data_IF_871167035208
#
_entry.id   IF_871167035208
#
_cell.length_a   1.000
_cell.length_b   1.000
_cell.length_c   1.000
_cell.angle_alpha   90.00
_cell.angle_beta   90.00
_cell.angle_gamma   90.00
#
_symmetry.space_group_name_H-M   'P 1'
#
loop_
_entity.id
_entity.type
_entity.pdbx_description
1 polymer ?
#
# COMPACT_ATOMS: atom_id res chain seq x y z
N UNK A 1 -9.80 -22.43 -15.06
CA UNK A 1 -10.12 -22.35 -13.73
C UNK A 1 -11.33 -21.61 -13.37
N UNK A 2 -12.76 -21.96 -12.53
CA UNK A 2 -13.80 -21.20 -11.94
C UNK A 2 -13.01 -20.93 -10.61
N UNK A 3 -13.04 -19.70 -10.09
CA UNK A 3 -13.48 -19.35 -9.10
C UNK A 3 -14.68 -18.92 -7.82
N UNK A 4 -15.07 -19.45 -7.20
CA UNK A 4 -16.23 -19.58 -6.43
C UNK A 4 -16.61 -18.17 -6.01
N UNK A 5 -17.70 -17.49 -5.86
CA UNK A 5 -17.79 -15.78 -5.48
C UNK A 5 -17.54 -15.81 -3.78
N UNK A 6 -17.48 -17.23 -3.09
CA UNK A 6 -16.98 -17.06 -1.75
C UNK A 6 -15.56 -16.90 -1.85
N UNK A 7 -14.89 -17.59 -2.52
CA UNK A 7 -13.36 -17.57 -2.99
C UNK A 7 -12.36 -16.25 -3.02
N UNK A 8 -13.29 -15.44 -4.51
CA UNK A 8 -13.07 -14.19 -4.75
C UNK A 8 -12.97 -13.14 -3.72
N UNK A 9 -14.56 -13.22 -2.49
CA UNK A 9 -14.88 -12.54 -1.01
C UNK A 9 -13.33 -13.17 -0.44
N UNK A 10 -12.92 -13.96 -0.29
CA UNK A 10 -11.75 -15.06 0.79
C UNK A 10 -10.89 -14.43 0.62
N UNK A 11 -10.22 -14.21 -0.99
CA UNK A 11 -9.11 -13.42 -1.13
C UNK A 11 -8.95 -12.14 -0.84
N UNK A 12 -10.11 -11.37 -1.48
CA UNK A 12 -10.32 -9.99 -1.30
C UNK A 12 -10.05 -9.25 0.05
N UNK A 13 -10.62 -10.27 1.21
CA UNK A 13 -10.75 -9.44 2.32
C UNK A 13 -9.28 -9.61 2.86
N UNK A 14 -8.94 -11.04 2.76
CA UNK A 14 -7.25 -11.85 3.24
C UNK A 14 -6.04 -10.86 2.63
N UNK A 15 -6.30 -10.06 1.17
CA UNK A 15 -5.90 -8.84 1.05
C UNK A 15 -5.86 -7.72 1.41
N UNK A 16 -7.00 -7.44 1.67
CA UNK A 16 -7.63 -5.96 2.52
C UNK A 16 -6.82 -5.91 4.02
N UNK A 17 -6.53 -7.33 4.79
CA UNK A 17 -6.35 -7.21 6.25
C UNK A 17 -4.32 -7.29 5.85
N UNK A 18 -3.99 -7.86 5.05
CA UNK A 18 -2.46 -7.54 4.69
C UNK A 18 -2.33 -6.18 4.18
N UNK A 19 -3.02 -5.42 3.52
CA UNK A 19 -2.48 -3.77 3.16
C UNK A 19 -3.00 -3.24 4.83
N UNK A 20 -3.80 -3.72 5.94
CA UNK A 20 -4.34 -2.61 6.40
C UNK A 20 -3.34 -2.52 7.70
N UNK A 21 -2.77 -4.17 7.82
CA UNK A 21 -1.83 -4.68 8.92
C UNK A 21 -0.20 -3.95 8.29
N UNK A 22 -0.24 -3.89 7.40
CA UNK A 22 1.15 -3.07 6.57
C UNK A 22 0.88 -1.07 6.16
N UNK A 23 -0.05 -0.79 6.47
CA UNK A 23 0.17 0.70 6.25
C UNK A 23 -0.34 1.21 7.20
N UNK A 24 -1.48 0.56 7.99
CA UNK A 24 -1.92 1.31 8.94
C UNK A 24 -0.75 0.45 10.30
N UNK A 25 -0.62 -0.43 10.20
CA UNK A 25 0.25 -1.34 11.30
C UNK A 25 1.35 -0.68 11.43
N UNK A 26 2.10 -0.45 9.80
CA UNK A 26 3.53 -0.12 9.66
C UNK A 26 3.37 1.79 10.34
N UNK A 27 2.56 2.34 9.62
CA UNK A 27 2.37 3.74 9.85
C UNK A 27 2.39 4.01 11.58
N UNK A 28 1.51 3.37 12.58
CA UNK A 28 1.27 3.22 13.84
C UNK A 28 2.94 2.58 14.57
N UNK A 29 3.40 1.51 13.94
CA UNK A 29 5.03 1.73 14.18
C UNK A 29 5.65 2.65 14.07
N UNK A 30 5.84 3.47 13.09
CA UNK A 30 6.60 4.59 12.71
C UNK A 30 6.49 5.84 13.79
N UNK A 31 5.07 5.99 13.97
CA UNK A 31 4.50 7.09 14.86
C UNK A 31 5.09 6.36 16.34
N UNK A 32 4.87 5.01 17.16
CA UNK A 32 5.01 4.98 18.52
C UNK A 32 6.72 4.87 18.46
N UNK A 33 7.01 3.95 17.45
CA UNK A 33 8.95 4.36 17.34
C UNK A 33 9.36 5.86 17.64
N UNK A 34 8.93 7.07 16.67
CA UNK A 34 8.96 8.00 16.35
C UNK A 34 9.04 8.87 17.28
N UNK A 35 8.14 8.61 17.81
CA UNK A 35 7.79 9.30 19.73
C UNK A 35 8.58 8.67 20.63
N UNK A 36 8.83 7.27 20.52
CA UNK A 36 9.96 6.89 21.60
C UNK A 36 11.61 7.35 21.40
N UNK A 37 11.66 7.63 20.29
CA UNK A 37 13.65 8.04 20.26
C UNK A 37 13.44 9.69 19.95
N UNK A 38 12.18 10.33 19.70
CA UNK A 38 12.27 11.44 20.68
C UNK A 38 12.47 11.87 22.21
N UNK A 39 11.59 10.69 22.67
CA UNK A 39 11.75 11.05 24.48
C UNK A 39 12.89 10.84 25.14
N UNK A 40 13.84 9.63 24.16
CA UNK A 40 15.19 9.80 24.73
C UNK A 40 16.06 10.84 24.15
N UNK A 41 15.46 12.39 23.69
CA UNK A 41 16.60 12.86 23.18
C UNK A 41 17.70 12.40 22.17
N UNK A 42 17.44 11.02 21.19
CA UNK A 42 18.63 10.93 20.36
C UNK A 42 18.78 11.58 19.20
N UNK A 43 17.77 12.25 18.57
CA UNK A 43 17.79 13.23 17.68
C UNK A 43 16.99 14.00 17.45
N UNK A 44 17.87 15.35 17.37
CA UNK A 44 17.41 16.95 17.20
C UNK A 44 18.92 18.22 16.62
N UNK A 45 18.51 17.16 15.28
CA UNK A 45 20.02 17.63 14.77
C UNK A 45 19.87 18.99 14.07
N UNK A 46 18.52 19.20 13.29
CA UNK A 46 18.26 20.68 12.77
C UNK A 46 17.21 21.33 13.43
N UNK A 47 17.15 22.44 13.68
CA UNK A 47 15.87 23.46 14.38
C UNK A 47 14.82 23.18 13.23
N UNK A 48 13.02 22.74 13.85
CA UNK A 48 11.82 22.88 12.98
C UNK A 48 11.89 23.37 11.72
N UNK A 49 11.79 24.87 11.95
CA UNK A 49 11.45 26.11 11.43
C UNK A 49 11.86 25.41 9.55
N UNK A 50 13.41 24.94 9.42
CA UNK A 50 14.16 25.03 8.47
C UNK A 50 13.87 23.81 8.02
N UNK A 51 13.07 22.58 8.79
CA UNK A 51 12.63 21.37 7.72
C UNK A 51 11.39 21.41 7.47
N UNK A 52 10.27 22.68 7.67
CA UNK A 52 8.97 22.52 6.98
C UNK A 52 8.95 22.60 5.63
N UNK A 53 10.12 23.49 4.55
CA UNK A 53 10.10 23.14 3.59
C UNK A 53 9.91 21.80 2.89
N UNK A 54 11.10 20.94 3.48
CA UNK A 54 11.50 19.76 2.93
C UNK A 54 9.91 18.87 3.46
N UNK A 55 9.34 19.46 4.20
CA UNK A 55 8.04 18.31 4.86
C UNK A 55 7.10 18.37 4.34
N UNK A 56 6.89 19.66 3.51
CA UNK A 56 5.91 19.94 1.94
C UNK A 56 6.49 18.80 1.09
N UNK A 57 7.82 19.60 0.71
CA UNK A 57 8.26 18.85 -0.64
C UNK A 57 8.08 16.94 -0.01
N UNK A 58 8.02 16.69 0.97
CA UNK A 58 8.01 15.20 1.18
C UNK A 58 6.29 14.95 0.88
N UNK A 59 5.55 15.49 1.51
CA UNK A 59 4.51 15.42 1.06
C UNK A 59 3.10 16.01 -0.61
N UNK A 60 4.01 16.47 -1.26
CA UNK A 60 4.32 16.94 -2.54
C UNK A 60 4.87 15.44 -3.27
N UNK A 61 5.80 14.88 -3.20
CA UNK A 61 6.34 13.80 -3.37
C UNK A 61 5.42 12.59 -3.53
N UNK A 62 4.97 12.59 -2.10
CA UNK A 62 3.96 11.10 -1.60
C UNK A 62 2.26 11.24 -2.35
N UNK A 63 2.26 12.29 -2.67
CA UNK A 63 1.00 12.25 -3.60
C UNK A 63 1.01 12.40 -5.02
N UNK A 64 2.47 12.75 -5.89
CA UNK A 64 2.86 12.16 -7.37
C UNK A 64 3.12 10.46 -6.86
N UNK A 65 3.86 9.97 -5.71
CA UNK A 65 4.08 7.87 -5.31
C UNK A 65 2.53 7.75 -5.50
N UNK A 66 1.80 8.30 -4.80
CA UNK A 66 0.26 7.94 -4.79
C UNK A 66 -0.27 7.88 -6.13
N UNK A 67 -0.47 9.36 -6.80
CA UNK A 67 -1.22 9.14 -8.23
C UNK A 67 -0.24 7.74 -8.58
N UNK A 68 0.99 7.57 -9.47
CA UNK A 68 1.96 6.84 -10.02
C UNK A 68 1.64 5.38 -9.63
N UNK A 69 1.07 4.71 -8.05
CA UNK A 69 0.86 3.36 -7.91
C UNK A 69 -0.21 3.38 -8.15
N UNK A 70 -1.48 4.19 -8.33
CA UNK A 70 -3.10 4.31 -8.81
C UNK A 70 -2.95 3.72 -10.22
N UNK A 71 -2.24 4.61 -10.77
CA UNK A 71 -1.88 4.55 -12.43
C UNK A 71 -1.19 2.98 -12.64
N UNK A 72 -0.32 2.63 -11.69
CA UNK A 72 0.69 1.14 -11.86
C UNK A 72 -0.69 0.09 -11.78
N UNK A 73 -1.30 0.26 -10.64
CA UNK A 73 -2.45 -0.87 -10.10
C UNK A 73 -3.55 -0.92 -11.77
N UNK A 74 -4.15 0.05 -12.15
CA UNK A 74 -4.68 0.18 -13.00
C UNK A 74 -4.03 -0.82 -14.64
N UNK A 75 -2.86 -0.54 -14.67
CA UNK A 75 -2.45 -0.70 -15.97
C UNK A 75 -2.15 -2.06 -16.00
N UNK A 76 -2.06 -2.60 -14.52
CA UNK A 76 -1.15 -3.79 -14.55
C UNK A 76 -2.69 -4.91 -14.00
N UNK A 77 -3.60 -4.23 -13.41
CA UNK A 77 -4.96 -5.26 -13.70
C UNK A 77 -5.12 -5.16 -15.42
N UNK A 78 -5.45 -4.52 -16.34
CA UNK A 78 -5.21 -4.86 -17.15
C UNK A 78 -4.29 -5.45 -18.03
N UNK A 79 -3.11 -5.94 -17.59
CA UNK A 79 -1.89 -6.03 -18.47
C UNK A 79 -1.29 -7.40 -17.77
N UNK A 80 -1.65 -7.84 -16.91
CA UNK A 80 -1.35 -9.50 -16.46
C UNK A 80 -2.26 -10.44 -16.59
N UNK A 81 -3.47 -9.78 -16.54
CA UNK A 81 -4.80 -10.65 -16.99
C UNK A 81 -4.32 -11.94 -17.75
N UNK A 82 -3.52 -11.73 -18.90
CA UNK A 82 -3.08 -13.19 -19.31
C UNK A 82 -1.94 -13.66 -18.47
N UNK A 83 -0.67 -13.47 -17.98
CA UNK A 83 0.09 -14.06 -17.66
C UNK A 83 -0.23 -15.30 -16.46
N UNK A 84 -1.26 -14.24 -15.54
CA UNK A 84 -2.19 -15.30 -14.66
C UNK A 84 -3.19 -16.11 -15.10
N UNK A 85 -3.63 -16.17 -15.94
CA UNK A 85 -4.10 -17.26 -16.54
C UNK A 85 -3.41 -18.25 -16.87
N UNK A 86 -2.21 -18.17 -17.25
CA UNK A 86 -1.58 -19.46 -17.42
C UNK A 86 -0.87 -20.78 -16.15
N UNK A 87 -1.19 -19.72 -14.88
CA UNK A 87 -0.60 -21.05 -13.58
C UNK A 87 -1.99 -21.68 -13.50
N UNK A 88 -1.00 -22.91 -13.82
CA UNK A 88 -2.47 -24.01 -13.63
C UNK A 88 -3.05 -24.41 -12.59
N UNK A 89 -2.06 -23.97 -11.41
CA UNK A 89 -2.12 -24.40 -9.63
C UNK A 89 -2.59 -23.30 -9.31
N UNK A 90 -3.83 -23.46 -8.56
CA UNK A 90 -4.54 -22.23 -7.85
C UNK A 90 -3.77 -21.87 -6.40
N UNK A 91 -3.09 -22.22 -5.84
CA UNK A 91 -2.10 -22.18 -4.72
C UNK A 91 -1.13 -20.97 -5.17
N UNK A 92 -0.44 -21.45 -6.60
CA UNK A 92 0.66 -20.50 -6.84
C UNK A 92 0.10 -19.17 -6.97
N UNK A 93 -1.23 -19.26 -7.56
CA UNK A 93 -1.99 -18.40 -8.11
C UNK A 93 -2.32 -16.84 -7.64
N UNK A 94 -2.76 -17.76 -6.24
CA UNK A 94 -3.27 -17.14 -4.69
C UNK A 94 -2.10 -16.36 -4.30
N UNK A 95 -1.25 -16.94 -3.97
CA UNK A 95 0.31 -16.33 -2.97
C UNK A 95 0.97 -15.33 -4.29
N UNK A 96 1.45 -15.26 -5.13
CA UNK A 96 1.56 -14.46 -6.69
C UNK A 96 0.57 -13.39 -6.31
N UNK A 97 -0.90 -13.50 -6.55
CA UNK A 97 -1.97 -12.35 -5.92
C UNK A 97 -1.34 -11.19 -4.78
N UNK A 98 -1.68 -12.20 -3.68
CA UNK A 98 -0.94 -11.92 -2.20
C UNK A 98 0.71 -11.20 -2.42
N UNK A 99 1.51 -11.88 -3.26
CA UNK A 99 2.60 -10.95 -3.02
C UNK A 99 2.85 -9.71 -3.83
N UNK A 100 2.00 -9.61 -4.81
CA UNK A 100 1.91 -8.54 -5.38
C UNK A 100 1.26 -7.29 -5.14
N UNK A 101 0.04 -7.51 -4.33
CA UNK A 101 -0.86 -6.72 -3.66
C UNK A 101 -0.06 -6.22 -2.26
N UNK A 102 0.90 -6.97 -1.38
CA UNK A 102 2.18 -6.78 -0.85
C UNK A 102 2.75 -5.79 -1.21
N UNK A 103 3.49 -6.23 -2.27
CA UNK A 103 4.43 -5.14 -2.52
C UNK A 103 3.55 -3.57 -2.58
N UNK A 104 2.43 -4.06 -3.47
CA UNK A 104 1.77 -2.54 -3.59
C UNK A 104 1.32 -1.63 -1.92
N UNK A 105 0.86 -2.59 -1.14
CA UNK A 105 1.07 -1.57 0.31
C UNK A 105 2.20 -1.47 0.97
N UNK A 106 3.49 -1.91 0.35
CA UNK A 106 4.47 -1.67 0.99
C UNK A 106 5.31 -0.62 0.07
N UNK A 107 4.84 0.26 -1.26
CA UNK A 107 5.29 0.88 -1.34
C UNK A 107 3.89 1.94 -0.84
N UNK A 108 2.55 1.74 -0.86
CA UNK A 108 2.11 2.95 0.13
C UNK A 108 2.35 3.37 1.23
N UNK A 109 3.47 2.80 2.02
CA UNK A 109 3.86 3.08 3.42
C UNK A 109 5.09 3.81 3.31
N UNK A 110 5.51 4.17 1.84
CA UNK A 110 6.60 4.68 2.01
C UNK A 110 6.28 6.56 2.08
N UNK A 111 5.04 6.96 2.47
CA UNK A 111 4.59 8.53 2.79
C UNK A 111 5.01 8.21 4.41
N UNK A 112 4.68 7.37 4.96
CA UNK A 112 4.94 7.03 6.54
C UNK A 112 6.39 7.23 7.02
N UNK A 113 7.07 6.50 6.09
CA UNK A 113 8.40 6.56 6.16
C UNK A 113 9.23 7.55 6.15
N UNK A 114 8.60 8.76 5.38
CA UNK A 114 8.86 9.97 4.81
C UNK A 114 8.25 10.41 6.08
N UNK A 115 7.64 10.49 7.04
CA UNK A 115 6.91 11.06 8.46
C UNK A 115 8.03 10.60 8.81
N UNK A 116 7.76 9.70 9.14
CA UNK A 116 9.21 9.03 10.57
C UNK A 116 10.29 10.38 10.73
N UNK A 117 11.07 9.35 9.32
CA UNK A 117 12.37 10.12 8.80
C UNK A 117 12.51 11.82 9.55
N UNK A 118 11.40 12.44 9.02
CA UNK A 118 11.36 13.89 9.30
C UNK A 118 10.81 14.55 10.55
N UNK A 119 9.73 13.74 11.02
CA UNK A 119 9.83 13.60 12.35
C UNK A 119 11.08 13.18 13.39
N UNK A 120 11.64 12.49 12.95
CA UNK A 120 12.90 12.09 13.99
C UNK A 120 13.64 13.09 13.47
N UNK A 121 14.11 13.94 12.08
CA UNK A 121 15.18 15.13 12.02
C UNK A 121 15.08 15.97 13.31
N UNK A 122 14.07 16.09 13.52
CA UNK A 122 13.07 17.64 13.91
C UNK A 122 12.37 18.05 13.53
N UNK A 123 11.36 17.76 12.19
CA UNK A 123 10.05 18.14 11.58
C UNK A 123 9.56 17.83 13.08
N UNK A 124 8.18 19.01 12.43
CA UNK A 124 6.68 18.76 13.60
C UNK A 124 5.92 17.75 13.09
N UNK A 125 5.11 17.34 14.62
CA UNK A 125 4.31 16.32 14.33
C UNK A 125 3.05 16.68 13.58
N UNK A 126 2.68 17.49 13.43
CA UNK A 126 2.01 17.79 12.15
C UNK A 126 1.67 17.47 10.65
N UNK A 127 2.85 17.61 10.39
CA UNK A 127 3.47 17.47 9.04
C UNK A 127 3.74 15.39 8.73
N UNK A 128 4.30 15.20 9.81
CA UNK A 128 4.17 13.87 10.69
C UNK A 128 2.69 13.00 10.27
N UNK A 129 2.00 13.87 10.98
CA UNK A 129 0.58 12.86 10.85
C UNK A 129 -0.11 13.49 9.46
N UNK A 130 0.06 14.14 9.28
CA UNK A 130 -0.28 14.50 7.56
C UNK A 130 0.21 13.60 6.09
N UNK A 131 1.22 12.97 6.70
CA UNK A 131 2.11 11.74 5.91
C UNK A 131 1.59 10.29 6.02
N UNK A 132 1.27 10.37 7.37
CA UNK A 132 0.03 9.03 7.55
C UNK A 132 -0.90 8.85 7.22
N UNK A 133 -1.68 10.40 7.00
CA UNK A 133 -3.14 10.38 6.65
C UNK A 133 -2.79 10.11 4.87
N UNK A 134 -1.82 10.77 4.54
CA UNK A 134 -1.38 10.41 2.82
C UNK A 134 -1.21 9.11 2.66
N UNK A 135 -0.40 8.19 3.72
CA UNK A 135 -0.64 6.80 3.94
C UNK A 135 -1.77 6.19 3.36
N UNK A 136 -2.79 6.16 4.42
CA UNK A 136 -4.29 5.86 4.98
C UNK A 136 -4.71 6.20 2.96
N UNK A 137 -4.82 7.51 2.74
CA UNK A 137 -5.47 7.74 1.45
C UNK A 137 -5.00 6.79 0.08
N UNK A 138 -3.52 6.71 0.04
CA UNK A 138 -2.88 5.73 -0.68
C UNK A 138 -3.51 3.91 -0.60
N UNK A 139 -3.59 3.96 0.63
CA UNK A 139 -4.21 2.80 0.94
C UNK A 139 -5.89 2.20 0.28
N UNK A 140 -6.45 3.48 0.68
CA UNK A 140 -7.86 3.68 0.46
C UNK A 140 -8.08 3.97 -1.16
N UNK A 141 -6.96 3.54 -1.84
CA UNK A 141 -7.02 3.97 -3.31
C UNK A 141 -6.89 2.82 -3.83
N UNK A 142 -5.28 2.02 -3.18
CA UNK A 142 -5.04 1.01 -3.80
C UNK A 142 -5.97 -0.80 -3.24
N UNK A 143 -6.76 -0.70 -2.62
CA UNK A 143 -7.35 -1.59 -1.69
C UNK A 143 -7.83 -2.79 -2.70
N UNK A 144 -8.17 -3.72 -2.78
CA UNK A 144 -8.70 -4.64 -3.39
C UNK A 144 -9.84 -5.09 -3.42
N UNK A 145 -11.15 -4.44 -4.34
CA UNK A 145 -12.64 -4.84 -4.51
C UNK A 145 -12.82 -5.85 -4.74
N UNK A 146 -13.53 -6.68 -4.05
CA UNK A 146 -13.99 -7.63 -5.24
C UNK A 146 -14.63 -7.97 -6.72
N UNK A 147 -14.79 -7.19 -6.52
CA UNK A 147 -15.44 -6.37 -7.99
C UNK A 147 -13.82 -6.01 -9.21
N UNK A 148 -12.56 -5.82 -8.55
CA UNK A 148 -11.88 -5.70 -9.68
C UNK A 148 -11.32 -6.74 -9.64
N UNK A 149 -11.16 -7.58 -8.36
CA UNK A 149 -10.68 -9.27 -8.78
C UNK A 149 -11.94 -9.86 -9.71
N UNK A 150 -12.34 -9.61 -9.60
CA UNK A 150 -14.09 -10.49 -10.90
C UNK A 150 -13.66 -9.53 -12.09
N UNK A 151 -13.11 -8.46 -12.54
CA UNK A 151 -12.92 -8.11 -13.72
C UNK A 151 -11.30 -8.75 -14.11
N UNK A 152 -10.55 -9.10 -13.22
CA UNK A 152 -9.20 -9.91 -13.65
C UNK A 152 -9.53 -11.18 -14.32
N UNK A 153 -10.19 -11.81 -12.89
CA UNK A 153 -10.69 -13.11 -13.56
C UNK A 153 -11.62 -13.70 -14.40
N UNK A 154 -12.37 -12.95 -14.04
CA UNK A 154 -13.75 -12.66 -14.99
C UNK A 154 -13.67 -12.79 -16.22
N UNK A 155 -12.54 -12.17 -16.83
CA UNK A 155 -11.73 -11.80 -18.11
C UNK A 155 -11.15 -13.28 -19.17
N UNK A 156 -10.75 -14.15 -17.66
CA UNK A 156 -10.88 -15.70 -17.86
C UNK A 156 -12.18 -16.62 -18.41
N UNK A 157 -12.57 -16.20 -19.21
CA UNK A 157 -13.10 -17.01 -19.97
C UNK A 157 -12.67 -18.15 -20.75
N UNK A 158 -13.54 -19.34 -20.88
CA UNK A 158 -13.52 -20.96 -21.95
C UNK A 158 -12.63 -21.51 -21.04
N UNK A 159 -13.08 -22.90 -21.21
CA UNK A 159 -13.95 -24.13 -21.42
C UNK A 159 -14.92 -24.35 -20.75
N UNK A 160 -16.13 -25.29 -20.11
CA UNK A 160 -16.67 -26.29 -19.59
C UNK A 160 -16.00 -27.47 -20.30
N UNK A 161 -15.89 -27.93 -19.28
CA UNK A 161 -15.77 -29.41 -19.46
C UNK A 161 -16.83 -30.15 -19.37
N UNK A 162 -16.99 -30.25 -21.06
CA UNK A 162 -17.67 -31.66 -21.41
C UNK A 162 -16.96 -32.93 -20.98
#
# INVERSE_FOLDING_TARGET
MQLTRQEILKLSVSVMYIGLLVDLGGAALFYLVGQFLRSQGIITLVPAESLDMLGYGLLAVSAAEIATIVVLKRRWISARSPQLRSIRKREVFYRQLKLMFATLFLVTLTPALYGFLYFVLGGTETLFILLIVATMIGYMLIRVRPNDLQKSIGSIELEDPE
#
